data_IF_111994428495
#
_entry.id   IF_111994428495
#
_cell.length_a   1.000
_cell.length_b   1.000
_cell.length_c   1.000
_cell.angle_alpha   90.00
_cell.angle_beta   90.00
_cell.angle_gamma   90.00
#
_symmetry.space_group_name_H-M   'P 1'
#
loop_
_entity.id
_entity.type
_entity.pdbx_description
1 polymer ?
#
# COMPACT_ATOMS: atom_id res chain seq x y z
N UNK A 1 0.19 -0.13 18.02
CA UNK A 1 1.17 0.81 17.99
C UNK A 1 1.10 2.78 17.64
N UNK A 2 1.03 3.19 18.17
CA UNK A 2 0.84 4.98 18.25
C UNK A 2 1.78 5.42 17.12
N UNK A 3 1.62 5.78 15.93
CA UNK A 3 2.83 6.64 15.18
C UNK A 3 3.20 8.02 15.05
N UNK A 4 4.50 7.92 15.84
CA UNK A 4 5.04 9.26 16.35
C UNK A 4 5.55 9.65 15.20
N UNK A 5 6.17 10.39 14.66
CA UNK A 5 6.56 10.81 13.17
C UNK A 5 8.06 10.87 13.37
N UNK A 6 9.25 11.20 14.38
CA UNK A 6 10.24 10.77 13.75
C UNK A 6 10.61 9.32 14.09
N UNK A 7 10.40 8.41 14.64
CA UNK A 7 10.37 7.27 15.16
C UNK A 7 10.18 5.78 14.15
N UNK A 8 9.61 6.21 13.12
CA UNK A 8 8.83 5.29 11.40
C UNK A 8 10.09 5.25 10.83
N UNK A 9 10.29 3.50 10.66
CA UNK A 9 11.14 3.41 9.85
C UNK A 9 10.51 3.34 8.34
N UNK A 10 10.57 4.58 7.56
CA UNK A 10 9.78 4.02 6.34
C UNK A 10 9.99 3.01 5.28
N UNK A 11 11.03 2.45 5.08
CA UNK A 11 10.90 1.08 4.62
C UNK A 11 10.46 0.36 4.68
N UNK A 12 9.90 0.07 6.23
CA UNK A 12 9.21 -0.94 7.06
C UNK A 12 7.40 -0.71 6.22
N UNK A 13 7.14 0.50 5.93
CA UNK A 13 5.74 0.87 5.66
C UNK A 13 5.61 0.06 4.34
N UNK A 14 5.13 -0.55 3.84
CA UNK A 14 4.40 -1.51 2.90
C UNK A 14 2.64 -1.59 2.57
N UNK A 15 2.15 -0.72 3.14
CA UNK A 15 0.62 -0.84 3.27
C UNK A 15 0.26 0.58 4.16
N UNK A 16 -0.93 1.06 3.59
CA UNK A 16 -1.24 2.25 4.45
C UNK A 16 -3.29 1.88 4.01
N UNK A 17 -3.94 2.20 5.47
CA UNK A 17 -5.60 2.43 5.37
C UNK A 17 -6.05 3.65 4.91
N UNK A 18 -6.58 4.25 3.91
CA UNK A 18 -7.79 5.03 3.61
C UNK A 18 -8.95 5.55 4.21
N UNK A 19 -9.06 6.11 5.66
CA UNK A 19 -10.23 5.91 6.52
C UNK A 19 -11.37 7.40 5.67
N UNK A 20 -12.45 7.06 5.25
CA UNK A 20 -13.36 8.48 4.32
C UNK A 20 -14.38 8.10 4.96
N UNK A 21 -15.18 9.00 6.08
CA UNK A 21 -16.41 9.30 6.66
C UNK A 21 -17.12 10.22 5.76
N UNK A 22 -18.73 9.73 5.33
CA UNK A 22 -19.14 10.61 4.23
C UNK A 22 -20.64 10.96 5.48
N UNK A 23 -20.56 12.38 5.49
CA UNK A 23 -21.84 12.64 6.62
C UNK A 23 -22.86 12.63 6.17
N UNK A 24 -23.27 12.35 5.02
CA UNK A 24 -24.90 12.49 4.31
C UNK A 24 -25.43 11.26 4.59
N UNK A 25 -24.38 9.82 4.60
CA UNK A 25 -24.77 8.45 4.28
C UNK A 25 -24.62 8.08 6.27
N UNK A 26 -23.53 8.71 6.44
CA UNK A 26 -22.99 7.96 7.78
C UNK A 26 -22.15 7.00 8.10
N UNK A 27 -21.79 7.04 6.85
CA UNK A 27 -20.71 5.51 6.56
C UNK A 27 -19.59 5.81 6.39
N UNK A 28 -18.80 4.83 7.03
CA UNK A 28 -17.13 4.82 6.76
C UNK A 28 -16.77 4.03 5.61
N UNK A 29 -16.21 4.22 4.92
CA UNK A 29 -15.45 3.54 3.89
C UNK A 29 -13.81 3.54 3.96
N UNK A 30 -13.75 2.36 3.92
CA UNK A 30 -11.96 2.01 4.30
C UNK A 30 -11.44 1.20 3.07
N UNK A 31 -10.50 1.74 2.68
CA UNK A 31 -9.84 1.62 1.53
C UNK A 31 -8.34 1.34 1.89
N UNK A 32 -8.04 0.17 1.53
CA UNK A 32 -6.38 -0.77 1.83
C UNK A 32 -5.59 -0.51 0.58
N UNK A 33 -4.43 0.02 0.77
CA UNK A 33 -3.45 0.01 -0.55
C UNK A 33 -2.27 -0.51 -0.17
N UNK A 34 -1.65 -0.80 -0.81
CA UNK A 34 -0.05 -1.53 -1.00
C UNK A 34 0.52 -0.36 -1.56
N UNK A 35 1.80 0.46 -0.84
CA UNK A 35 3.09 1.08 -1.07
C UNK A 35 4.13 0.69 -1.68
N UNK A 36 4.09 0.73 -2.77
CA UNK A 36 5.47 0.58 -3.39
C UNK A 36 5.96 1.46 -4.11
N UNK A 37 7.26 0.99 -3.33
CA UNK A 37 8.60 2.19 -3.69
C UNK A 37 9.23 1.86 -5.15
N UNK A 38 9.05 2.94 -6.13
CA UNK A 38 9.62 3.50 -7.76
C UNK A 38 10.52 3.82 -8.15
N UNK A 39 11.69 3.33 -8.05
CA UNK A 39 13.02 4.27 -7.97
C UNK A 39 12.89 5.22 -9.16
N UNK A 40 13.12 6.44 -9.33
CA UNK A 40 13.01 7.42 -9.96
C UNK A 40 14.74 7.25 -10.94
N UNK A 41 14.49 7.94 -11.90
CA UNK A 41 16.50 8.01 -12.62
C UNK A 41 16.92 6.96 -13.21
N UNK A 42 16.49 5.21 -12.92
CA UNK A 42 16.78 4.50 -13.11
C UNK A 42 16.32 4.31 -15.04
N UNK A 43 17.00 3.36 -15.60
CA UNK A 43 17.27 2.93 -17.38
C UNK A 43 15.98 2.02 -17.22
N UNK A 44 14.92 2.21 -18.52
CA UNK A 44 14.10 1.23 -18.52
C UNK A 44 14.19 -0.39 -18.76
N UNK A 45 15.36 -0.83 -19.29
CA UNK A 45 15.96 -2.25 -18.82
C UNK A 45 16.15 -2.31 -17.51
N UNK A 46 16.76 -1.93 -16.46
CA UNK A 46 16.58 -1.72 -15.18
C UNK A 46 15.91 -1.51 -14.17
N UNK A 47 14.65 -0.35 -14.38
CA UNK A 47 13.62 -0.88 -14.17
C UNK A 47 12.58 -2.00 -14.24
N UNK A 48 12.66 -2.77 -15.41
CA UNK A 48 11.62 -4.12 -15.34
C UNK A 48 12.38 -5.25 -14.79
N UNK A 49 13.69 -5.39 -14.50
CA UNK A 49 14.28 -6.32 -13.80
C UNK A 49 14.20 -5.86 -12.07
N UNK A 50 13.91 -5.02 -11.40
CA UNK A 50 13.65 -4.21 -10.21
C UNK A 50 12.03 -4.64 -9.86
N UNK A 51 11.12 -4.78 -11.04
CA UNK A 51 9.61 -4.72 -10.66
C UNK A 51 9.30 -5.92 -10.14
N UNK A 52 9.05 -5.72 -8.72
CA UNK A 52 8.36 -6.99 -8.40
C UNK A 52 6.84 -7.06 -8.58
N UNK A 53 6.40 -8.39 -9.26
CA UNK A 53 5.25 -8.90 -9.42
C UNK A 53 3.87 -9.06 -8.26
N UNK A 54 3.90 -7.93 -8.35
CA UNK A 54 2.71 -8.52 -6.75
C UNK A 54 0.88 -8.63 -7.42
N UNK A 55 0.60 -9.87 -7.32
CA UNK A 55 -0.24 -10.29 -7.71
C UNK A 55 -1.84 -9.23 -7.94
N UNK A 56 -2.58 -8.85 -8.38
CA UNK A 56 -3.57 -7.98 -8.52
C UNK A 56 -4.62 -8.47 -7.12
N UNK A 57 -4.71 -7.87 -6.28
CA UNK A 57 -5.27 -7.52 -5.23
C UNK A 57 -7.16 -7.41 -5.25
N UNK A 58 -6.98 -6.87 -6.21
CA UNK A 58 -8.69 -7.00 -6.53
C UNK A 58 -9.40 -8.28 -6.30
N UNK A 59 -8.43 -9.29 -6.89
CA UNK A 59 -8.58 -10.54 -7.29
C UNK A 59 -8.79 -10.99 -5.94
N UNK A 60 -8.48 -10.74 -4.75
CA UNK A 60 -8.10 -11.69 -3.31
C UNK A 60 -9.49 -11.38 -2.35
N UNK A 61 -9.85 -12.09 -2.05
CA UNK A 61 -11.53 -11.91 -1.23
C UNK A 61 -11.05 -11.59 0.01
N UNK A 62 -9.75 -12.22 0.59
CA UNK A 62 -9.28 -12.40 1.88
C UNK A 62 -7.34 -11.95 1.87
N UNK A 63 -6.90 -11.29 3.08
CA UNK A 63 -5.42 -11.14 3.16
C UNK A 63 -4.57 -12.60 3.43
N UNK A 64 -5.99 -13.61 3.63
CA UNK A 64 -5.00 -15.22 4.47
C UNK A 64 -5.01 -15.75 3.02
N UNK A 65 -5.23 -14.96 2.12
CA UNK A 65 -5.03 -16.14 0.60
C UNK A 65 -2.95 -15.56 0.23
N UNK A 66 -2.56 -14.52 0.90
CA UNK A 66 -0.85 -14.37 0.76
C UNK A 66 -0.56 -14.89 2.07
N UNK A 67 -0.94 -15.69 2.65
CA UNK A 67 -0.21 -15.73 4.33
C UNK A 67 0.34 -17.17 3.99
#
# INVERSE_FOLDING_TARGET
PLLLLPQVNLNSIKRCLLISYDSATQLLSFRHYSVKVVPVGVSKGLKKLLQEKFPNMSRLEDISELL
#
